data_IF_164717829140
#
_entry.id   IF_164717829140
#
_cell.length_a   1.000
_cell.length_b   1.000
_cell.length_c   1.000
_cell.angle_alpha   90.00
_cell.angle_beta   90.00
_cell.angle_gamma   90.00
#
_symmetry.space_group_name_H-M   'P 1'
#
loop_
_entity.id
_entity.type
_entity.pdbx_description
1 polymer ?
#
# COMPACT_ATOMS: atom_id res chain seq x y z
N UNK A 1 35.60 39.18 23.44
CA UNK A 1 36.69 38.27 22.85
C UNK A 1 35.71 37.58 21.37
N UNK A 2 35.29 38.40 20.31
CA UNK A 2 35.84 38.48 19.51
C UNK A 2 35.97 37.27 18.45
N UNK A 3 35.36 37.06 17.64
CA UNK A 3 35.12 37.58 16.26
C UNK A 3 35.33 36.40 15.32
N UNK A 4 34.52 35.40 14.36
CA UNK A 4 34.85 36.18 12.82
C UNK A 4 33.90 35.02 12.23
N UNK A 5 33.11 35.05 11.62
CA UNK A 5 32.65 35.82 10.10
C UNK A 5 32.71 34.89 9.24
N UNK A 6 31.62 34.69 8.56
CA UNK A 6 31.87 34.06 7.25
C UNK A 6 30.46 33.38 6.37
N UNK A 7 30.00 34.63 6.37
CA UNK A 7 28.89 34.47 4.96
C UNK A 7 29.49 34.01 3.77
N UNK A 8 28.69 33.05 3.37
CA UNK A 8 28.09 33.21 2.11
C UNK A 8 26.68 32.50 1.52
N UNK A 9 26.00 33.70 0.72
CA UNK A 9 25.10 33.85 -0.10
C UNK A 9 23.78 32.78 -0.01
N UNK A 10 22.76 33.23 -0.18
CA UNK A 10 21.80 33.63 -1.16
C UNK A 10 21.71 32.53 -2.45
N UNK A 11 21.12 31.36 -2.32
CA UNK A 11 20.06 30.87 -3.24
C UNK A 11 18.72 30.74 -3.39
N UNK A 12 17.82 31.81 -3.21
CA UNK A 12 16.17 31.64 -4.10
C UNK A 12 15.95 31.16 -5.38
N UNK A 13 15.41 30.81 -4.55
CA UNK A 13 14.41 29.40 -5.82
C UNK A 13 12.75 28.72 -4.92
N UNK A 14 12.12 29.94 -5.41
CA UNK A 14 10.49 29.23 -5.44
C UNK A 14 10.33 28.65 -6.15
N UNK A 15 9.34 27.54 -5.58
CA UNK A 15 8.76 26.13 -6.57
C UNK A 15 7.80 25.89 -4.99
N UNK A 16 6.40 25.96 -5.49
CA UNK A 16 5.12 25.66 -4.92
C UNK A 16 5.00 24.42 -4.61
N UNK A 17 5.80 23.63 -3.28
CA UNK A 17 5.67 22.56 -3.15
C UNK A 17 4.51 21.93 -2.82
N UNK A 18 3.78 21.13 -3.96
CA UNK A 18 2.48 20.56 -2.99
C UNK A 18 2.83 19.81 -1.81
N UNK A 19 1.75 20.19 -0.89
CA UNK A 19 1.89 20.03 0.54
C UNK A 19 1.71 18.32 0.46
N UNK A 20 3.01 17.50 0.11
CA UNK A 20 2.44 15.87 -0.29
C UNK A 20 2.85 15.45 1.50
N UNK A 21 2.21 15.44 2.06
CA UNK A 21 1.80 14.97 3.32
C UNK A 21 1.97 13.27 3.18
N UNK A 22 2.83 12.49 4.27
CA UNK A 22 3.01 11.19 3.97
C UNK A 22 1.94 10.82 3.86
N UNK A 23 1.87 9.62 2.35
CA UNK A 23 0.67 8.75 2.46
C UNK A 23 0.97 7.80 3.20
N UNK A 24 -0.17 7.30 3.69
CA UNK A 24 -0.63 6.48 4.87
C UNK A 24 -1.93 5.56 4.14
N UNK A 25 -1.58 4.27 4.49
CA UNK A 25 -3.20 3.34 4.30
C UNK A 25 -4.42 3.73 5.24
N UNK A 26 -5.81 3.65 4.94
CA UNK A 26 -6.70 3.56 5.95
C UNK A 26 -6.38 2.60 7.23
N UNK A 27 -6.92 2.92 8.25
CA UNK A 27 -6.96 2.02 9.58
C UNK A 27 -7.73 1.10 9.97
N UNK A 28 -8.73 0.97 8.71
CA UNK A 28 -9.76 -0.44 8.08
C UNK A 28 -9.85 -0.17 6.62
N UNK A 29 -10.28 -1.60 6.34
CA UNK A 29 -10.57 -2.76 6.92
C UNK A 29 -8.99 -3.33 7.45
N UNK A 30 -8.86 -4.15 8.67
CA UNK A 30 -7.81 -4.68 9.19
C UNK A 30 -7.20 -6.20 8.54
N UNK A 31 -6.09 -6.99 8.42
CA UNK A 31 -5.87 -7.77 7.62
C UNK A 31 -7.55 -8.98 8.34
N UNK A 32 -7.67 -9.24 9.54
CA UNK A 32 -8.49 -9.87 10.19
C UNK A 32 -9.83 -10.10 9.26
N UNK A 33 -10.14 -8.57 9.23
CA UNK A 33 -11.83 -8.17 8.60
C UNK A 33 -11.73 -8.70 7.49
N UNK A 34 -10.63 -8.55 6.63
CA UNK A 34 -10.32 -9.24 5.21
C UNK A 34 -10.62 -10.98 4.90
N UNK A 35 -9.78 -11.23 5.94
CA UNK A 35 -9.69 -12.69 5.88
C UNK A 35 -11.56 -13.35 6.33
N UNK A 36 -11.61 -12.65 7.56
CA UNK A 36 -13.44 -12.38 7.75
C UNK A 36 -14.64 -12.67 6.73
N UNK A 37 -14.01 -10.90 6.04
CA UNK A 37 -14.93 -10.99 5.20
C UNK A 37 -15.14 -11.69 3.77
N UNK A 38 -14.06 -12.45 3.19
CA UNK A 38 -13.12 -13.13 2.73
C UNK A 38 -14.11 -14.52 3.07
N UNK A 39 -13.62 -15.39 3.92
CA UNK A 39 -15.04 -16.21 4.64
C UNK A 39 -16.00 -16.51 4.52
N UNK A 40 -16.75 -15.19 5.12
CA UNK A 40 -18.22 -14.86 4.91
C UNK A 40 -18.99 -15.21 3.04
N UNK A 41 -18.18 -14.35 2.44
CA UNK A 41 -18.37 -14.52 1.10
C UNK A 41 -18.42 -15.71 0.28
N UNK A 42 -17.07 -16.17 0.84
CA UNK A 42 -17.11 -17.48 0.27
C UNK A 42 -18.28 -18.96 1.05
N UNK A 43 -18.69 -18.97 2.14
CA UNK A 43 -19.13 -19.88 2.63
C UNK A 43 -20.61 -19.28 2.13
N UNK A 44 -21.56 -18.07 1.72
CA UNK A 44 -22.51 -17.96 1.54
C UNK A 44 -22.72 -18.20 0.10
N UNK A 45 -21.61 -18.78 -0.70
CA UNK A 45 -21.99 -19.30 -2.05
C UNK A 45 -21.33 -21.17 -2.14
N UNK A 46 -21.00 -21.74 -0.86
CA UNK A 46 -20.67 -23.11 -0.83
C UNK A 46 -19.42 -23.31 -1.55
N UNK A 47 -18.43 -22.38 -1.46
CA UNK A 47 -17.11 -22.32 -2.28
C UNK A 47 -16.13 -22.96 -1.35
N UNK A 48 -15.99 -23.23 -0.10
CA UNK A 48 -14.70 -23.73 0.41
C UNK A 48 -14.20 -24.76 0.21
N UNK A 49 -15.46 -25.81 -0.39
CA UNK A 49 -14.47 -27.19 -1.27
C UNK A 49 -13.26 -27.06 -2.41
N UNK A 50 -13.45 -25.56 -2.95
CA UNK A 50 -12.68 -24.92 -3.75
C UNK A 50 -11.10 -24.50 -3.19
N UNK A 51 -11.17 -24.04 -1.89
CA UNK A 51 -10.25 -23.00 -1.38
C UNK A 51 -9.50 -24.19 -0.68
N UNK A 52 -9.00 -25.31 -1.15
CA UNK A 52 -7.38 -25.96 -1.03
C UNK A 52 -6.36 -25.16 -1.11
N UNK A 53 -5.15 -25.14 -0.34
CA UNK A 53 -3.98 -24.13 -0.08
C UNK A 53 -3.31 -24.34 -2.07
N UNK A 54 -3.10 -24.80 -2.53
CA UNK A 54 -2.78 -25.28 -3.89
C UNK A 54 -3.55 -24.68 -4.80
N UNK A 55 -4.95 -24.82 -5.21
CA UNK A 55 -5.99 -24.29 -5.47
C UNK A 55 -5.93 -22.25 -5.46
N UNK A 56 -5.78 -21.85 -4.46
CA UNK A 56 -5.71 -20.82 -3.52
C UNK A 56 -4.41 -19.58 -4.34
N UNK A 57 -3.35 -20.87 -4.40
CA UNK A 57 -2.09 -20.41 -4.86
C UNK A 57 -2.33 -20.23 -6.26
N UNK A 58 -2.78 -20.88 -7.15
CA UNK A 58 -2.86 -20.74 -8.09
C UNK A 58 -3.47 -19.80 -8.52
N UNK A 59 -4.73 -19.75 -7.98
CA UNK A 59 -5.47 -18.70 -8.08
C UNK A 59 -4.90 -17.15 -8.01
N UNK A 60 -3.92 -16.87 -6.66
CA UNK A 60 -2.58 -16.03 -5.98
C UNK A 60 -1.83 -15.57 -7.69
N UNK A 61 -1.48 -16.67 -8.11
CA UNK A 61 -0.30 -16.84 -9.52
C UNK A 61 -0.80 -16.05 -10.65
N UNK A 62 -2.28 -16.76 -10.92
CA UNK A 62 -3.47 -15.97 -11.83
C UNK A 62 -3.43 -14.36 -11.56
N UNK A 63 -3.52 -13.45 -10.83
CA UNK A 63 -4.00 -12.19 -10.39
C UNK A 63 -2.55 -11.64 -10.48
N UNK A 64 -1.45 -12.39 -9.73
CA UNK A 64 -0.15 -11.30 -10.22
C UNK A 64 -0.19 -11.55 -11.59
N UNK A 65 -0.21 -12.67 -12.64
CA UNK A 65 -0.41 -12.63 -13.81
C UNK A 65 -1.13 -11.38 -14.47
N UNK A 66 -2.47 -11.21 -13.91
CA UNK A 66 -3.20 -10.40 -14.86
C UNK A 66 -2.51 -9.02 -14.06
N UNK A 67 -1.93 -8.18 -12.76
CA UNK A 67 -1.25 -7.31 -12.53
C UNK A 67 -0.17 -6.83 -13.39
N UNK A 68 0.76 -7.62 -14.05
CA UNK A 68 2.18 -7.77 -14.43
C UNK A 68 1.43 -7.51 -16.03
N UNK A 69 0.41 -7.69 -16.38
CA UNK A 69 0.20 -7.12 -18.49
C UNK A 69 -0.31 -5.95 -18.11
N UNK A 70 -0.48 -5.25 -16.81
CA UNK A 70 -1.00 -3.58 -17.06
C UNK A 70 0.08 -2.79 -16.85
#
# INVERSE_FOLDING_TARGET
MSGVGGDTRGGKGGEGGICAGPFSFSSEPTLEDIARLHAEFAAERDWDQFHQPRNLLLALVGKVGELAEL
#
